data_IF_270759403799
#
_entry.id   IF_270759403799
#
_cell.length_a   1.000
_cell.length_b   1.000
_cell.length_c   1.000
_cell.angle_alpha   90.00
_cell.angle_beta   90.00
_cell.angle_gamma   90.00
#
_symmetry.space_group_name_H-M   'P 1'
#
loop_
_entity.id
_entity.type
_entity.pdbx_description
1 polymer ?
#
# COMPACT_ATOMS: atom_id res chain seq x y z
N UNK A 1 -55.27 6.20 -7.51
CA UNK A 1 -53.72 6.28 -7.61
C UNK A 1 -53.43 7.24 -6.05
N UNK A 2 -53.61 6.94 -4.96
CA UNK A 2 -53.67 7.65 -3.42
C UNK A 2 -52.35 8.08 -3.28
N UNK A 3 -50.95 7.17 -3.59
CA UNK A 3 -49.65 7.35 -3.15
C UNK A 3 -49.03 8.95 -3.93
N UNK A 4 -49.56 9.43 -4.74
CA UNK A 4 -49.26 11.08 -5.18
C UNK A 4 -49.40 12.09 -4.15
N UNK A 5 -50.66 12.16 -3.58
CA UNK A 5 -51.07 12.82 -2.47
C UNK A 5 -50.19 12.89 -1.35
N UNK A 6 -49.71 11.42 -0.55
CA UNK A 6 -48.88 11.43 0.60
C UNK A 6 -47.49 11.84 0.56
N UNK A 7 -47.37 11.40 -1.25
CA UNK A 7 -45.70 12.12 -1.20
C UNK A 7 -45.58 13.70 -1.48
N UNK A 8 -46.29 14.01 -1.96
CA UNK A 8 -46.70 15.67 -1.75
C UNK A 8 -47.07 16.27 -0.72
N UNK A 9 -47.51 16.04 0.50
CA UNK A 9 -47.22 16.68 1.74
C UNK A 9 -46.04 16.26 2.29
N UNK A 10 -45.66 14.71 2.31
CA UNK A 10 -44.57 14.20 2.91
C UNK A 10 -43.29 15.52 2.34
N UNK A 11 -43.22 15.40 0.84
CA UNK A 11 -42.02 16.65 0.44
C UNK A 11 -42.14 18.07 0.64
N UNK A 12 -43.24 18.45 0.55
CA UNK A 12 -43.90 20.21 1.48
C UNK A 12 -43.90 20.31 2.67
N UNK A 13 -43.98 19.39 3.96
CA UNK A 13 -43.29 19.19 5.14
C UNK A 13 -42.04 19.17 5.23
N UNK A 14 -40.95 18.92 4.13
CA UNK A 14 -39.83 18.74 4.53
C UNK A 14 -39.39 20.00 3.67
N UNK A 15 -39.73 20.51 2.59
CA UNK A 15 -39.49 21.86 2.23
C UNK A 15 -39.91 22.73 3.76
N UNK A 16 -41.15 22.66 3.66
CA UNK A 16 -41.99 23.62 4.66
C UNK A 16 -40.68 23.92 6.09
N UNK A 17 -40.38 22.73 6.51
CA UNK A 17 -39.29 22.60 7.85
C UNK A 17 -38.05 23.17 7.58
N UNK A 18 -37.64 23.03 6.40
CA UNK A 18 -35.85 23.64 5.77
C UNK A 18 -36.36 25.26 5.10
N UNK A 19 -37.19 25.72 5.11
CA UNK A 19 -37.44 26.68 4.88
C UNK A 19 -37.53 27.81 6.61
N UNK A 20 -38.47 27.23 7.35
CA UNK A 20 -38.69 27.47 8.97
C UNK A 20 -37.00 27.19 9.27
N UNK A 21 -36.54 26.40 9.89
CA UNK A 21 -34.80 26.77 10.03
C UNK A 21 -34.14 27.96 9.00
N UNK A 22 -34.28 28.13 7.94
CA UNK A 22 -33.38 29.38 7.74
C UNK A 22 -34.04 30.97 7.80
N UNK A 23 -34.75 30.75 7.94
CA UNK A 23 -35.73 31.87 8.69
C UNK A 23 -35.50 32.28 10.11
N UNK A 24 -35.59 31.26 11.46
CA UNK A 24 -34.88 31.49 12.50
C UNK A 24 -34.00 31.85 12.71
N UNK A 25 -32.63 30.51 11.72
CA UNK A 25 -31.03 30.85 11.96
C UNK A 25 -30.83 32.14 11.46
N UNK A 26 -31.32 32.88 10.31
CA UNK A 26 -30.76 33.90 9.58
C UNK A 26 -29.63 33.95 9.56
N UNK A 27 -28.61 33.29 9.19
CA UNK A 27 -27.10 33.19 8.95
C UNK A 27 -26.46 35.01 8.73
N UNK A 28 -26.30 35.49 9.28
CA UNK A 28 -25.86 36.74 8.80
C UNK A 28 -24.50 36.91 7.96
N UNK A 29 -23.86 35.86 7.66
CA UNK A 29 -22.70 35.51 6.31
C UNK A 29 -23.09 34.49 5.24
N UNK A 30 -22.53 34.81 4.20
CA UNK A 30 -22.65 33.06 3.70
C UNK A 30 -20.96 32.99 3.96
N UNK A 31 -20.95 31.67 4.26
CA UNK A 31 -19.49 31.05 5.11
C UNK A 31 -18.89 30.56 3.63
N UNK A 32 -17.34 30.58 3.57
CA UNK A 32 -16.72 30.30 2.89
C UNK A 32 -16.42 28.45 2.91
N UNK A 33 -16.30 27.96 1.38
CA UNK A 33 -16.43 26.67 1.43
C UNK A 33 -15.67 25.35 2.13
N UNK A 34 -15.23 25.20 3.09
CA UNK A 34 -14.30 25.00 3.65
C UNK A 34 -14.67 23.99 5.10
N UNK A 35 -15.87 24.71 6.12
CA UNK A 35 -16.77 23.89 6.57
C UNK A 35 -18.35 23.84 6.40
N UNK A 36 -18.08 21.76 6.06
CA UNK A 36 -19.45 21.17 5.82
C UNK A 36 -19.84 20.87 7.02
N UNK A 37 -20.23 21.94 7.90
CA UNK A 37 -20.91 22.23 9.25
C UNK A 37 -22.34 21.65 8.57
N UNK A 38 -23.41 21.11 10.17
CA UNK A 38 -24.66 20.52 10.02
C UNK A 38 -25.72 21.35 9.19
N UNK A 39 -25.56 22.30 9.52
CA UNK A 39 -26.82 23.60 8.55
C UNK A 39 -26.55 23.43 6.79
N UNK A 40 -25.26 22.74 6.41
CA UNK A 40 -25.56 22.19 5.53
C UNK A 40 -26.19 21.57 4.53
N UNK A 41 -26.55 20.67 5.00
CA UNK A 41 -27.49 18.85 5.50
C UNK A 41 -28.72 20.01 5.01
N UNK A 42 -28.86 20.72 5.67
CA UNK A 42 -30.53 21.12 5.63
C UNK A 42 -31.03 22.00 4.25
N UNK A 43 -29.52 22.69 3.82
CA UNK A 43 -29.78 23.52 2.37
C UNK A 43 -29.70 22.46 1.54
N UNK A 44 -28.99 21.02 1.14
CA UNK A 44 -29.20 20.69 0.39
C UNK A 44 -29.98 19.41 0.29
N UNK A 45 -30.62 19.04 1.42
CA UNK A 45 -31.53 18.30 1.30
C UNK A 45 -33.00 19.17 0.77
N UNK A 46 -33.16 20.77 1.46
CA UNK A 46 -34.08 21.30 0.60
C UNK A 46 -34.42 21.64 -0.93
N UNK A 47 -32.95 21.68 -1.40
CA UNK A 47 -32.66 21.79 -2.67
C UNK A 47 -32.71 20.49 -3.24
N UNK A 48 -33.22 19.31 -3.07
CA UNK A 48 -33.20 17.92 -3.30
C UNK A 48 -34.77 17.75 -2.94
N UNK A 49 -35.76 18.12 -2.08
CA UNK A 49 -37.11 18.51 -2.20
C UNK A 49 -37.58 19.22 -2.83
N UNK A 50 -37.08 20.12 -2.85
CA UNK A 50 -37.56 21.55 -4.20
C UNK A 50 -36.92 21.12 -5.57
N UNK A 51 -36.31 20.19 -6.02
CA UNK A 51 -36.05 19.67 -7.12
C UNK A 51 -36.86 18.49 -7.13
N UNK A 52 -37.47 17.63 -6.56
CA UNK A 52 -37.75 16.51 -6.82
C UNK A 52 -39.49 17.03 -6.64
N UNK A 53 -40.22 18.53 -5.75
CA UNK A 53 -41.06 18.68 -6.16
C UNK A 53 -41.50 19.29 -7.58
N UNK A 54 -40.24 20.39 -8.26
CA UNK A 54 -40.59 20.59 -9.75
C UNK A 54 -40.54 19.59 -10.87
N UNK A 55 -39.63 18.55 -10.44
CA UNK A 55 -40.11 17.49 -11.58
C UNK A 55 -41.14 16.75 -11.37
N UNK A 56 -41.57 16.43 -9.94
CA UNK A 56 -43.24 16.07 -10.13
C UNK A 56 -44.22 16.65 -10.48
N UNK A 57 -44.20 18.32 -10.15
CA UNK A 57 -44.58 19.23 -10.72
C UNK A 57 -44.70 19.35 -12.62
N UNK A 58 -43.42 19.15 -13.22
CA UNK A 58 -43.61 19.29 -15.07
C UNK A 58 -43.75 18.28 -15.11
N UNK A 59 -44.22 17.03 -14.51
CA UNK A 59 -44.74 15.73 -14.99
C UNK A 59 -46.64 15.74 -15.00
N UNK A 60 -46.71 17.23 -14.18
CA UNK A 60 -48.23 16.90 -13.48
C UNK A 60 -49.26 17.84 -14.72
N UNK A 61 -48.86 17.81 -16.09
CA UNK A 61 -49.92 18.81 -16.52
C UNK A 61 -50.34 17.74 -18.05
N UNK A 62 -51.81 17.51 -17.76
CA UNK A 62 -52.45 16.60 -19.43
C UNK A 62 -52.55 17.41 -20.01
N UNK A 63 -51.72 17.42 -20.39
CA UNK A 63 -52.21 18.93 -22.42
C UNK A 63 -53.15 17.62 -23.24
N UNK A 64 -54.14 17.60 -23.14
CA UNK A 64 -55.26 16.62 -23.80
C UNK A 64 -55.39 17.46 -25.34
N UNK A 65 -54.84 17.18 -26.58
CA UNK A 65 -55.07 16.78 -27.89
C UNK A 65 -54.30 17.09 -28.87
N UNK A 66 -54.37 16.01 -30.01
CA UNK A 66 -56.12 15.77 -30.57
C UNK A 66 -55.58 14.65 -31.98
N UNK A 67 -55.52 13.50 -31.62
CA UNK A 67 -55.49 12.56 -30.85
C UNK A 67 -54.38 12.86 -29.67
N UNK A 68 -52.96 12.72 -30.05
CA UNK A 68 -52.80 12.18 -31.43
C UNK A 68 -51.29 11.32 -31.13
N UNK A 69 -51.09 10.44 -31.81
CA UNK A 69 -49.65 10.03 -32.02
C UNK A 69 -49.02 8.85 -31.04
N UNK A 70 -49.23 7.67 -30.81
CA UNK A 70 -48.14 6.64 -30.74
C UNK A 70 -46.83 6.93 -29.71
N UNK A 71 -47.01 5.85 -28.86
CA UNK A 71 -45.64 4.94 -28.41
C UNK A 71 -44.80 4.33 -27.54
N UNK A 72 -44.53 3.47 -27.08
CA UNK A 72 -43.48 3.04 -26.29
C UNK A 72 -43.33 3.33 -25.18
N UNK A 73 -42.22 2.67 -24.46
CA UNK A 73 -42.21 2.13 -22.53
C UNK A 73 -41.15 2.19 -22.31
N UNK A 74 -40.97 1.80 -20.73
CA UNK A 74 -40.12 1.20 -20.20
C UNK A 74 -40.50 1.03 -18.42
N UNK A 75 -40.18 -0.28 -17.41
CA UNK A 75 -40.58 -0.19 -15.98
C UNK A 75 -39.17 0.09 -15.37
N UNK A 76 -39.37 0.55 -14.11
CA UNK A 76 -37.96 0.37 -12.97
C UNK A 76 -38.26 0.01 -11.74
N UNK A 77 -37.61 -0.18 -10.84
CA UNK A 77 -36.98 -0.97 -9.79
C UNK A 77 -37.74 -0.31 -8.57
N UNK A 78 -38.41 -0.52 -7.19
CA UNK A 78 -38.65 -0.48 -6.18
C UNK A 78 -37.20 0.12 -4.97
N UNK A 79 -37.78 0.43 -3.39
CA UNK A 79 -36.73 1.15 -2.64
C UNK A 79 -36.66 0.08 -1.41
N UNK A 80 -35.98 0.72 -0.40
CA UNK A 80 -35.52 0.21 0.94
C UNK A 80 -35.84 0.13 2.35
N UNK A 81 -36.01 -0.68 3.04
CA UNK A 81 -36.69 -0.84 4.45
C UNK A 81 -35.34 -1.18 5.75
N UNK A 82 -35.23 -1.04 6.74
CA UNK A 82 -35.77 -0.32 8.48
C UNK A 82 -35.49 -0.79 9.33
N UNK A 83 -35.25 0.86 10.03
CA UNK A 83 -35.00 0.39 12.08
C UNK A 83 -34.06 -0.49 12.83
N UNK A 84 -34.38 -0.27 14.23
CA UNK A 84 -34.30 0.36 15.15
C UNK A 84 -32.99 0.29 16.19
N UNK A 85 -33.60 0.72 17.67
CA UNK A 85 -33.90 1.38 18.14
C UNK A 85 -33.65 1.53 19.89
N UNK A 86 -33.74 2.87 20.32
CA UNK A 86 -33.12 2.96 21.97
C UNK A 86 -32.15 3.29 22.77
N UNK A 87 -31.62 3.58 23.70
CA UNK A 87 -32.14 4.18 25.03
C UNK A 87 -31.57 5.22 25.63
N UNK A 88 -32.15 5.90 26.77
CA UNK A 88 -31.44 7.09 27.69
C UNK A 88 -30.81 6.96 29.16
N UNK A 89 -30.75 7.91 29.94
CA UNK A 89 -29.69 8.76 29.88
C UNK A 89 -28.57 9.11 31.16
N UNK A 90 -28.48 10.08 31.76
CA UNK A 90 -27.53 10.58 33.11
C UNK A 90 -25.77 10.56 33.26
N UNK A 91 -25.49 11.81 33.89
CA UNK A 91 -25.79 13.05 34.54
C UNK A 91 -24.39 13.92 35.20
N UNK A 92 -23.84 15.17 34.95
CA UNK A 92 -23.47 16.44 35.68
C UNK A 92 -21.79 16.32 34.80
N UNK A 93 -21.68 17.27 34.73
CA UNK A 93 -21.06 18.28 35.68
C UNK A 93 -19.97 18.07 36.05
N UNK A 94 -18.68 18.52 35.12
CA UNK A 94 -18.16 20.18 35.51
C UNK A 94 -16.99 20.47 36.69
N UNK A 95 -15.84 20.89 37.08
CA UNK A 95 -15.05 21.77 35.41
C UNK A 95 -13.73 22.04 36.30
N UNK A 96 -13.28 22.87 35.52
CA UNK A 96 -11.83 23.50 35.47
C UNK A 96 -10.73 23.01 35.53
N UNK A 97 -9.84 23.61 34.93
CA UNK A 97 -8.26 23.84 34.85
C UNK A 97 -7.35 24.74 35.90
N UNK A 98 -6.20 25.11 35.84
CA UNK A 98 -5.00 24.25 35.43
C UNK A 98 -3.94 23.92 36.22
N UNK A 99 -2.64 23.32 35.90
CA UNK A 99 -1.19 23.71 35.76
C UNK A 99 -0.20 23.97 37.43
N UNK A 100 0.59 23.29 37.71
CA UNK A 100 1.58 23.35 37.52
C UNK A 100 2.67 21.79 38.10
N UNK A 101 3.83 22.58 37.42
CA UNK A 101 5.22 21.57 37.67
C UNK A 101 5.79 22.13 39.02
N UNK A 102 6.82 21.86 39.31
CA UNK A 102 8.19 20.95 39.12
C UNK A 102 9.00 20.25 40.54
N UNK A 103 9.83 19.49 39.74
CA UNK A 103 11.43 19.42 40.42
C UNK A 103 11.49 18.00 40.80
N UNK A 104 12.67 17.60 40.36
CA UNK A 104 13.84 16.61 40.82
C UNK A 104 14.40 16.20 42.32
N UNK A 105 14.87 15.23 42.93
CA UNK A 105 15.55 14.65 42.10
C UNK A 105 15.89 12.88 42.45
N UNK A 106 17.22 12.58 42.46
CA UNK A 106 17.64 11.33 41.94
C UNK A 106 17.97 10.76 43.17
N UNK A 107 18.25 9.28 43.48
CA UNK A 107 19.34 8.41 44.31
C UNK A 107 19.51 6.82 43.89
N UNK A 108 21.21 6.75 44.41
CA UNK A 108 21.40 5.25 43.69
C UNK A 108 21.85 4.34 44.48
N UNK A 109 21.49 3.44 44.13
CA UNK A 109 22.53 1.72 44.55
C UNK A 109 22.62 1.30 45.79
N UNK A 110 22.33 0.17 46.19
CA UNK A 110 23.32 -1.30 46.30
C UNK A 110 23.48 -2.57 46.09
N UNK A 111 24.53 -2.81 45.97
CA UNK A 111 24.98 -3.98 45.91
C UNK A 111 25.41 -4.78 46.88
N UNK A 112 24.56 -6.80 46.45
CA UNK A 112 25.29 -7.58 47.16
C UNK A 112 26.24 -8.90 46.51
N UNK A 113 27.11 -9.33 47.18
CA UNK A 113 28.04 -10.24 46.43
C UNK A 113 27.88 -11.70 46.29
N UNK A 114 28.24 -12.24 45.75
CA UNK A 114 28.13 -13.61 45.53
C UNK A 114 29.02 -14.16 44.72
N UNK A 115 30.24 -14.93 45.33
CA UNK A 115 30.93 -16.02 44.43
C UNK A 115 30.23 -17.04 43.89
N UNK A 116 30.45 -17.94 43.08
CA UNK A 116 31.91 -18.17 41.63
C UNK A 116 31.43 -18.57 41.31
N UNK A 117 32.04 -18.82 39.78
CA UNK A 117 32.30 -20.17 38.49
C UNK A 117 32.93 -19.34 37.47
N UNK A 118 33.57 -20.11 36.34
CA UNK A 118 34.06 -19.45 35.49
C UNK A 118 34.18 -20.31 33.91
N UNK A 119 33.31 -19.65 32.76
CA UNK A 119 33.88 -20.12 31.67
C UNK A 119 32.88 -19.17 30.43
N UNK A 120 33.27 -19.60 29.52
CA UNK A 120 34.07 -18.09 28.92
C UNK A 120 33.84 -17.17 28.12
N UNK A 121 34.32 -16.40 27.33
CA UNK A 121 33.76 -14.81 26.77
C UNK A 121 32.49 -15.22 25.53
N UNK A 122 31.40 -14.45 26.07
CA UNK A 122 30.33 -14.78 24.99
C UNK A 122 29.73 -13.77 24.76
N UNK A 123 29.27 -13.17 23.53
CA UNK A 123 28.04 -12.30 23.19
C UNK A 123 28.10 -10.98 23.82
N UNK A 124 29.20 -10.36 23.93
CA UNK A 124 28.41 -8.80 23.61
C UNK A 124 27.61 -7.94 22.57
N UNK A 125 26.44 -8.22 23.12
CA UNK A 125 25.52 -7.19 22.10
C UNK A 125 24.77 -6.09 22.88
N UNK A 126 25.50 -5.21 21.57
CA UNK A 126 25.11 -3.22 21.50
C UNK A 126 24.79 -3.32 19.96
N UNK A 127 23.44 -1.84 20.04
CA UNK A 127 23.26 -1.45 19.35
C UNK A 127 23.45 -0.79 18.23
N UNK A 128 22.18 -0.94 16.95
CA UNK A 128 22.27 -0.62 15.76
C UNK A 128 22.18 1.06 15.80
N UNK A 129 22.64 2.03 14.74
CA UNK A 129 22.07 2.75 14.20
C UNK A 129 22.07 2.63 12.91
N UNK A 130 20.56 3.58 12.39
CA UNK A 130 20.68 3.52 11.21
C UNK A 130 21.53 4.33 10.24
N UNK A 131 21.97 4.04 8.98
CA UNK A 131 22.70 5.37 7.97
C UNK A 131 22.04 4.26 6.65
N UNK A 132 22.39 5.95 6.00
CA UNK A 132 21.85 6.15 4.60
C UNK A 132 21.87 5.56 3.49
N UNK A 133 20.56 5.06 3.30
CA UNK A 133 20.57 4.20 1.72
C UNK A 133 20.84 5.31 0.79
N UNK A 134 21.47 5.02 0.09
CA UNK A 134 21.92 6.02 -1.39
C UNK A 134 20.65 6.13 -2.70
N UNK A 135 20.28 6.86 -2.91
CA UNK A 135 18.91 7.74 -3.64
C UNK A 135 18.78 6.88 -5.09
N UNK A 136 19.85 6.00 -5.60
CA UNK A 136 19.89 5.00 -6.64
C UNK A 136 18.80 3.91 -6.60
N UNK A 137 18.77 2.95 -5.13
CA UNK A 137 18.22 1.92 -5.01
C UNK A 137 16.87 1.92 -5.00
N UNK A 138 16.14 3.04 -4.23
CA UNK A 138 15.00 3.57 -3.73
C UNK A 138 13.83 3.03 -5.24
N UNK A 139 13.93 2.79 -6.34
CA UNK A 139 13.39 2.67 -7.51
C UNK A 139 13.83 1.38 -7.91
N UNK A 140 13.19 0.40 -8.53
CA UNK A 140 12.69 -0.94 -8.98
C UNK A 140 13.59 -0.76 -10.18
N UNK A 141 14.74 -1.42 -10.47
CA UNK A 141 15.69 -1.63 -11.45
C UNK A 141 14.80 -1.68 -13.32
N UNK A 142 13.96 -2.34 -12.99
CA UNK A 142 12.82 -2.44 -14.45
C UNK A 142 12.00 -1.56 -14.39
N UNK A 143 11.59 -1.06 -13.24
CA UNK A 143 9.96 -0.46 -13.24
C UNK A 143 10.38 1.03 -14.03
N UNK A 144 9.34 1.51 -14.60
CA UNK A 144 9.36 2.70 -15.62
C UNK A 144 8.74 3.95 -13.78
N UNK A 145 9.52 4.71 -13.85
CA UNK A 145 9.51 5.45 -12.87
C UNK A 145 8.98 7.02 -13.08
N UNK A 146 7.94 7.05 -12.16
CA UNK A 146 7.22 7.73 -12.63
C UNK A 146 6.54 8.58 -11.27
N UNK A 147 7.23 9.83 -10.57
CA UNK A 147 7.52 9.71 -9.08
C UNK A 147 6.21 10.82 -9.06
N UNK A 148 5.20 10.65 -8.48
CA UNK A 148 4.15 11.47 -8.19
C UNK A 148 4.22 12.41 -6.94
N UNK A 149 5.56 12.75 -6.20
CA UNK A 149 5.41 13.48 -5.45
C UNK A 149 4.83 12.89 -3.95
N UNK A 150 4.36 13.96 -3.11
CA UNK A 150 3.59 13.61 -1.68
C UNK A 150 4.20 12.82 -0.85
N UNK A 151 5.61 12.72 -1.21
CA UNK A 151 6.60 11.56 -0.42
C UNK A 151 6.41 11.99 1.40
N UNK A 152 6.22 11.53 2.17
CA UNK A 152 6.34 11.47 3.58
C UNK A 152 7.37 10.41 4.14
N UNK A 153 8.27 10.76 4.87
CA UNK A 153 8.92 9.42 6.00
C UNK A 153 8.31 8.43 6.41
N UNK A 154 9.20 7.02 6.94
CA UNK A 154 8.75 6.18 7.25
C UNK A 154 8.89 6.31 8.95
N UNK A 155 8.46 5.28 9.58
CA UNK A 155 8.42 5.18 10.90
C UNK A 155 9.90 3.85 11.50
N UNK A 156 10.31 3.43 12.66
CA UNK A 156 10.78 2.59 12.44
C UNK A 156 10.12 1.89 12.74
N UNK A 157 10.82 0.22 12.46
CA UNK A 157 10.35 -1.25 12.43
C UNK A 157 10.95 -1.94 11.59
N UNK A 158 10.48 -3.44 11.67
CA UNK A 158 10.49 -4.50 10.77
C UNK A 158 9.85 -4.29 9.09
N UNK A 159 10.55 -4.50 8.53
CA UNK A 159 10.14 -3.86 7.11
C UNK A 159 8.93 -4.84 6.86
N UNK A 160 8.20 -4.55 6.09
CA UNK A 160 7.24 -5.55 5.61
C UNK A 160 7.07 -5.08 4.00
N UNK A 161 5.96 -5.99 2.89
CA UNK A 161 5.22 -5.23 1.94
C UNK A 161 3.46 -5.46 2.00
N UNK A 162 2.61 -5.17 1.66
CA UNK A 162 1.18 -5.01 1.42
C UNK A 162 1.05 -5.88 -0.44
N UNK A 163 0.38 -6.51 -0.32
CA UNK A 163 -0.34 -6.76 -1.51
C UNK A 163 -1.30 -6.55 -2.00
N UNK A 164 -2.28 -5.74 -3.09
CA UNK A 164 -3.38 -5.45 -3.57
C UNK A 164 -4.22 -6.12 -4.76
N UNK A 165 -4.90 -6.05 -4.73
CA UNK A 165 -5.73 -5.94 -6.70
C UNK A 165 -6.69 -4.94 -6.84
N UNK A 166 -6.40 -4.63 -7.76
CA UNK A 166 -7.42 -3.00 -8.55
C UNK A 166 -8.79 -3.61 -8.12
N UNK A 167 -9.42 -4.80 -8.20
CA UNK A 167 -10.46 -4.74 -8.43
C UNK A 167 -11.41 -4.38 -9.14
N UNK A 168 -11.13 -3.07 -10.37
CA UNK A 168 -11.97 -2.44 -11.03
C UNK A 168 -13.49 -2.77 -11.53
N UNK A 169 -13.34 -4.14 -11.60
CA UNK A 169 -14.78 -4.67 -12.11
C UNK A 169 -15.09 -6.02 -11.28
N UNK A 170 -15.88 -5.92 -10.74
CA UNK A 170 -17.00 -6.95 -9.81
C UNK A 170 -17.40 -8.07 -10.85
N UNK A 171 -16.59 -9.22 -11.58
CA UNK A 171 -16.97 -10.17 -12.24
C UNK A 171 -17.18 -11.42 -11.79
N UNK A 172 -18.33 -12.46 -12.18
CA UNK A 172 -18.69 -13.89 -11.67
C UNK A 172 -18.27 -14.65 -12.45
N UNK A 173 -18.80 -15.62 -11.86
CA UNK A 173 -18.58 -17.51 -12.57
C UNK A 173 -19.50 -16.97 -13.93
N UNK A 174 -20.48 -16.45 -13.78
CA UNK A 174 -21.19 -16.48 -15.33
C UNK A 174 -21.39 -15.50 -15.92
N UNK A 175 -20.77 -14.60 -15.57
CA UNK A 175 -20.18 -13.02 -16.04
C UNK A 175 -19.13 -13.08 -15.67
N UNK A 176 -17.63 -13.37 -16.53
CA UNK A 176 -16.37 -12.72 -16.82
C UNK A 176 -16.35 -11.64 -17.46
N UNK A 177 -15.01 -10.65 -17.15
CA UNK A 177 -14.83 -9.44 -17.54
C UNK A 177 -13.66 -9.15 -18.29
N UNK A 178 -13.14 -8.51 -19.45
CA UNK A 178 -11.97 -8.19 -19.98
C UNK A 178 -11.33 -7.28 -18.93
N UNK A 179 -9.88 -7.80 -18.59
CA UNK A 179 -8.93 -6.89 -17.88
C UNK A 179 -8.94 -5.70 -17.72
N UNK A 180 -8.90 -4.76 -17.23
CA UNK A 180 -8.28 -3.20 -17.69
C UNK A 180 -7.41 -2.80 -18.48
N UNK A 181 -6.89 -1.66 -19.17
CA UNK A 181 -5.65 -1.87 -19.94
C UNK A 181 -4.44 -1.18 -18.40
N UNK A 182 -3.66 -1.72 -18.62
CA UNK A 182 -2.65 -1.40 -18.07
C UNK A 182 -2.13 0.45 -17.73
N UNK A 183 -2.27 1.00 -18.94
CA UNK A 183 -2.05 2.54 -19.12
C UNK A 183 -3.27 3.35 -18.40
N UNK A 184 -4.18 2.37 -18.09
CA UNK A 184 -5.29 3.21 -17.45
C UNK A 184 -5.22 3.55 -15.98
N UNK A 185 -4.72 2.62 -15.05
CA UNK A 185 -4.36 2.13 -13.86
C UNK A 185 -2.87 3.24 -13.67
N UNK A 186 -1.84 2.94 -14.17
CA UNK A 186 -0.97 3.92 -14.47
C UNK A 186 -0.99 5.07 -14.06
N UNK A 187 -2.22 5.51 -15.58
CA UNK A 187 -2.43 7.22 -15.56
C UNK A 187 -3.45 7.63 -14.14
N UNK A 188 -4.15 6.69 -13.35
CA UNK A 188 -4.96 6.53 -12.51
C UNK A 188 -4.42 7.08 -11.52
N UNK A 189 -3.09 6.21 -10.83
CA UNK A 189 -2.50 6.58 -10.14
C UNK A 189 -1.30 7.37 -9.90
N UNK A 190 -0.58 7.68 -11.28
CA UNK A 190 0.20 8.81 -12.11
C UNK A 190 0.08 10.42 -12.57
N UNK A 191 -1.52 10.54 -12.83
CA UNK A 191 -2.04 11.66 -13.10
C UNK A 191 -2.93 12.17 -12.72
N UNK A 192 -3.98 10.89 -12.61
CA UNK A 192 -5.03 11.57 -12.32
C UNK A 192 -5.20 12.36 -11.14
N UNK A 193 -6.31 13.23 -9.94
CA UNK A 193 -6.27 13.75 -9.39
C UNK A 193 -6.62 13.14 -8.15
N UNK A 194 -7.68 12.24 -8.65
CA UNK A 194 -8.38 11.67 -7.78
C UNK A 194 -7.18 10.20 -6.82
N UNK A 195 -7.26 9.33 -8.52
CA UNK A 195 -6.56 7.75 -8.23
C UNK A 195 -5.23 8.39 -7.59
N UNK A 196 -4.15 9.69 -7.97
CA UNK A 196 -2.96 10.02 -7.33
C UNK A 196 -3.40 9.71 -5.66
N UNK A 197 -4.29 10.19 -4.86
CA UNK A 197 -4.73 10.17 -3.62
C UNK A 197 -4.57 8.99 -3.16
N UNK A 198 -4.40 7.39 -3.82
CA UNK A 198 -4.61 6.32 -3.40
C UNK A 198 -3.51 5.02 -3.77
N UNK A 199 -2.42 6.08 -4.64
CA UNK A 199 -1.56 5.22 -5.16
C UNK A 199 -0.30 4.26 -4.11
N UNK A 200 0.01 3.15 -4.74
CA UNK A 200 0.68 2.30 -4.61
C UNK A 200 2.26 2.69 -4.78
N UNK A 201 3.46 1.51 -3.67
CA UNK A 201 4.23 2.20 -4.66
C UNK A 201 4.66 1.79 -5.92
N UNK A 202 4.13 0.44 -6.05
CA UNK A 202 4.68 -0.34 -7.26
C UNK A 202 2.75 -0.57 -8.06
N UNK A 203 2.62 -0.52 -9.14
CA UNK A 203 1.72 -1.31 -9.81
C UNK A 203 2.65 -2.55 -11.19
N UNK A 204 2.08 -3.48 -10.78
CA UNK A 204 2.15 -4.31 -11.64
C UNK A 204 1.27 -5.37 -12.65
N UNK A 205 2.04 -5.48 -13.56
CA UNK A 205 1.26 -6.68 -14.65
C UNK A 205 1.76 -8.00 -14.87
N UNK A 206 0.98 -8.69 -14.51
CA UNK A 206 1.12 -9.99 -14.17
C UNK A 206 1.19 -10.54 -15.50
N UNK A 207 0.74 -10.51 -16.67
CA UNK A 207 0.56 -10.99 -17.95
C UNK A 207 1.36 -10.20 -18.78
N UNK A 208 1.96 -9.75 -18.41
CA UNK A 208 3.25 -9.14 -19.68
C UNK A 208 4.28 -8.31 -19.01
N UNK A 209 4.36 -8.84 -17.47
CA UNK A 209 5.46 -8.05 -16.82
C UNK A 209 6.21 -6.65 -16.59
N UNK A 210 5.08 -5.82 -16.92
CA UNK A 210 5.69 -4.68 -17.03
C UNK A 210 5.35 -3.90 -15.39
N UNK A 211 6.28 -2.85 -14.99
CA UNK A 211 5.88 -2.29 -13.79
C UNK A 211 5.92 -0.94 -13.99
N UNK A 212 5.27 -0.20 -13.01
CA UNK A 212 5.49 1.36 -12.78
C UNK A 212 5.79 1.88 -11.44
N UNK A 213 6.93 2.46 -10.83
CA UNK A 213 6.89 2.96 -9.67
C UNK A 213 6.40 4.60 -9.23
N UNK A 214 5.49 4.74 -8.18
CA UNK A 214 5.21 5.93 -8.10
C UNK A 214 5.66 6.74 -6.73
N UNK A 215 6.30 6.00 -5.92
CA UNK A 215 7.13 6.43 -4.77
C UNK A 215 8.42 5.76 -4.52
N UNK A 216 9.60 6.04 -4.12
CA UNK A 216 10.42 5.63 -3.54
C UNK A 216 10.19 4.60 -2.16
N UNK A 217 10.95 3.89 -2.16
CA UNK A 217 10.79 2.72 -1.60
C UNK A 217 10.62 3.37 0.44
N UNK A 218 11.24 4.24 0.48
CA UNK A 218 11.76 4.86 1.99
C UNK A 218 10.75 5.86 2.30
N UNK A 219 9.95 6.14 1.53
CA UNK A 219 8.38 6.66 1.68
C UNK A 219 7.02 6.22 1.27
N UNK A 220 6.25 7.11 2.58
CA UNK A 220 4.91 6.14 2.25
C UNK A 220 4.03 6.44 1.18
N UNK A 221 3.59 5.60 0.58
CA UNK A 221 2.48 5.43 -0.32
C UNK A 221 1.25 6.07 0.10
N UNK A 222 0.26 5.56 -0.70
CA UNK A 222 -1.29 6.24 -0.09
C UNK A 222 -2.42 5.11 -0.28
N UNK A 223 -2.04 3.61 -0.90
CA UNK A 223 -3.48 2.69 -0.64
C UNK A 223 -3.88 2.19 0.24
N UNK A 224 -3.51 2.37 1.10
CA UNK A 224 -4.03 2.08 2.95
C UNK A 224 -4.48 3.43 3.41
N UNK A 225 -5.82 3.19 4.14
CA UNK A 225 -6.94 4.00 5.19
C UNK A 225 -5.58 4.20 5.77
N UNK A 226 -5.14 5.97 6.27
CA UNK A 226 -4.46 5.98 7.49
C UNK A 226 -5.43 7.33 8.05
N UNK A 227 -5.47 6.66 9.27
CA UNK A 227 -6.76 7.56 9.88
C UNK A 227 -6.14 8.26 11.09
N UNK A 228 -6.52 9.58 11.27
CA UNK A 228 -5.86 10.50 12.36
C UNK A 228 -6.03 9.93 13.71
N UNK A 229 -4.62 10.42 14.23
CA UNK A 229 -4.06 9.11 15.56
C UNK A 229 -4.31 7.92 15.47
N UNK A 230 -4.15 7.12 14.45
CA UNK A 230 -4.12 5.75 13.91
C UNK A 230 -2.93 4.94 14.09
N UNK A 231 -3.16 3.75 13.75
CA UNK A 231 -1.99 3.54 13.86
C UNK A 231 -0.97 3.13 12.36
N UNK A 232 -0.85 4.61 11.51
CA UNK A 232 0.37 5.20 10.28
C UNK A 232 0.38 3.81 9.53
N UNK A 233 -0.59 3.27 9.28
CA UNK A 233 -0.95 2.11 8.06
C UNK A 233 0.18 2.68 7.16
N UNK A 234 0.36 3.54 6.50
CA UNK A 234 1.07 3.36 5.39
C UNK A 234 2.52 3.60 5.58
N UNK A 235 2.66 3.60 6.63
CA UNK A 235 4.31 4.06 7.39
C UNK A 235 5.05 3.55 8.83
N UNK A 236 4.00 2.88 9.49
CA UNK A 236 4.68 1.94 10.32
C UNK A 236 5.12 0.81 10.34
N UNK A 237 6.55 0.87 9.42
CA UNK A 237 7.55 0.41 9.44
C UNK A 237 8.80 0.89 8.57
N UNK A 238 9.94 0.53 9.04
CA UNK A 238 11.40 0.67 8.36
C UNK A 238 10.83 1.22 6.60
N UNK A 239 10.31 -0.60 6.02
CA UNK A 239 9.44 -0.37 5.06
C UNK A 239 8.33 -0.64 4.58
N UNK A 240 7.50 0.45 3.86
CA UNK A 240 5.40 -0.58 3.66
C UNK A 240 5.26 -0.81 2.25
N UNK A 241 6.38 -1.41 1.66
CA UNK A 241 6.34 -1.84 0.30
C UNK A 241 4.61 -2.03 -0.45
N UNK A 242 3.97 -1.26 -0.72
CA UNK A 242 2.54 -1.81 -1.34
C UNK A 242 2.31 -1.54 -3.18
N UNK A 243 2.41 -3.08 -3.10
CA UNK A 243 2.24 -3.85 -4.53
C UNK A 243 0.59 -3.69 -4.87
N UNK A 244 0.22 -3.38 -5.80
CA UNK A 244 -0.80 -3.45 -6.58
C UNK A 244 -0.93 -4.17 -8.08
N UNK A 245 -0.90 -5.21 -7.84
CA UNK A 245 -1.39 -6.44 -9.06
C UNK A 245 -2.29 -5.74 -9.98
N UNK A 246 -2.10 -5.20 -11.44
CA UNK A 246 -3.34 -5.63 -12.16
C UNK A 246 -3.99 -6.54 -12.65
N UNK A 247 -4.88 -7.10 -11.35
CA UNK A 247 -6.18 -8.05 -11.32
C UNK A 247 -7.53 -7.50 -11.19
N UNK A 248 -8.13 -8.43 -11.79
CA UNK A 248 -9.26 -8.62 -10.58
C UNK A 248 -9.71 -10.29 -10.53
N UNK A 249 -10.36 -10.82 -9.65
CA UNK A 249 -10.93 -12.06 -9.83
C UNK A 249 -11.95 -12.37 -11.17
N UNK A 250 -11.80 -13.43 -11.94
CA UNK A 250 -12.40 -13.57 -13.11
C UNK A 250 -12.06 -12.65 -14.36
N UNK A 251 -11.16 -11.78 -14.31
CA UNK A 251 -10.69 -11.08 -15.38
C UNK A 251 -10.80 -12.56 -16.73
N UNK A 252 -10.87 -11.35 -17.52
CA UNK A 252 -10.35 -12.15 -18.86
C UNK A 252 -9.38 -11.62 -20.27
N UNK A 253 -8.09 -12.61 -20.62
CA UNK A 253 -7.33 -11.96 -21.38
C UNK A 253 -7.03 -12.95 -22.27
N UNK A 254 -6.95 -12.20 -23.35
CA UNK A 254 -6.97 -13.04 -24.96
C UNK A 254 -7.87 -14.62 -24.99
N UNK A 255 -9.20 -14.21 -24.03
CA UNK A 255 -10.10 -14.87 -24.29
C UNK A 255 -10.16 -16.11 -23.31
N UNK A 256 -9.05 -16.37 -22.09
CA UNK A 256 -9.04 -17.20 -21.33
C UNK A 256 -9.77 -15.64 -19.97
N UNK A 257 -10.16 -16.98 -19.31
CA UNK A 257 -10.74 -16.85 -17.70
C UNK A 257 -9.57 -17.05 -16.46
N UNK A 258 -9.18 -16.21 -15.55
CA UNK A 258 -8.47 -16.24 -14.76
C UNK A 258 -9.28 -15.78 -13.33
N UNK A 259 -9.59 -17.45 -12.28
CA UNK A 259 -10.36 -16.79 -11.00
C UNK A 259 -9.34 -16.57 -9.82
N UNK A 260 -8.14 -16.61 -9.87
CA UNK A 260 -6.92 -15.92 -8.88
C UNK A 260 -5.38 -15.73 -9.59
N UNK A 261 -4.96 -14.82 -8.80
CA UNK A 261 -3.92 -14.20 -9.39
C UNK A 261 -2.49 -14.89 -9.50
N UNK A 262 -2.81 -15.96 -9.13
CA UNK A 262 -1.79 -17.62 -9.07
C UNK A 262 -2.24 -18.50 -10.32
N UNK A 263 -3.45 -18.22 -10.73
CA UNK A 263 -3.52 -18.36 -12.04
C UNK A 263 -2.75 -17.77 -13.52
N UNK A 264 -2.84 -16.49 -13.21
CA UNK A 264 -1.53 -16.02 -14.51
C UNK A 264 -0.69 -16.28 -14.38
N UNK A 265 0.26 -15.73 -15.71
CA UNK A 265 1.46 -16.16 -15.69
C UNK A 265 2.90 -15.50 -14.45
N UNK A 266 1.92 -14.49 -13.98
CA UNK A 266 3.04 -14.24 -12.52
C UNK A 266 4.11 -13.11 -13.46
N UNK A 267 3.96 -13.08 -14.63
CA UNK A 267 5.19 -12.51 -15.29
C UNK A 267 6.05 -11.09 -14.26
N UNK A 268 7.60 -11.58 -14.59
CA UNK A 268 8.43 -10.49 -13.35
C UNK A 268 8.46 -10.32 -12.25
N UNK A 269 7.31 -11.93 -11.61
CA UNK A 269 7.31 -11.81 -10.01
C UNK A 269 8.94 -11.99 -9.70
N UNK A 270 9.46 -12.88 -9.86
CA UNK A 270 10.74 -12.71 -9.23
C UNK A 270 11.89 -11.42 -9.29
N UNK A 271 12.07 -10.96 -9.86
CA UNK A 271 12.56 -9.65 -10.28
C UNK A 271 11.70 -8.52 -9.13
N UNK A 272 10.28 -8.30 -8.54
CA UNK A 272 9.57 -7.98 -8.03
C UNK A 272 9.90 -8.63 -6.59
N UNK A 273 9.68 -9.44 -6.17
CA UNK A 273 10.03 -10.06 -4.89
C UNK A 273 11.53 -10.13 -4.64
N UNK A 274 12.11 -10.11 -5.96
CA UNK A 274 13.82 -9.93 -4.82
C UNK A 274 13.86 -8.42 -4.98
N UNK A 275 13.28 -7.81 -5.74
CA UNK A 275 13.51 -6.23 -4.76
C UNK A 275 12.92 -5.97 -3.67
N UNK A 276 11.69 -6.46 -3.59
CA UNK A 276 11.16 -6.58 -2.05
C UNK A 276 11.50 -6.99 -1.15
N UNK A 277 12.58 -8.21 -1.00
CA UNK A 277 13.27 -8.77 -0.47
C UNK A 277 14.71 -8.23 -0.07
N UNK A 278 15.51 -7.56 -1.46
CA UNK A 278 16.21 -6.39 -0.80
C UNK A 278 16.20 -5.30 0.23
N UNK A 279 14.65 -4.62 0.31
CA UNK A 279 14.57 -3.83 1.75
C UNK A 279 14.23 -4.68 2.87
N UNK A 280 14.67 -5.67 3.33
CA UNK A 280 14.77 -6.85 4.41
C UNK A 280 13.20 -7.43 4.71
N UNK A 281 12.37 -7.09 4.15
CA UNK A 281 11.10 -7.46 3.57
C UNK A 281 11.50 -8.86 3.64
N UNK A 282 10.69 -10.29 4.56
CA UNK A 282 10.77 -11.30 4.40
C UNK A 282 10.42 -11.91 2.90
N UNK A 283 11.10 -13.09 2.59
CA UNK A 283 10.70 -13.78 1.23
C UNK A 283 9.42 -14.89 1.46
N UNK A 284 8.44 -14.26 1.86
CA UNK A 284 7.50 -14.88 2.37
C UNK A 284 5.73 -14.39 2.23
N UNK A 285 4.82 -14.76 1.71
CA UNK A 285 3.61 -14.08 0.84
C UNK A 285 2.60 -14.52 1.59
N UNK A 286 2.34 -14.67 3.12
CA UNK A 286 1.00 -15.43 3.78
C UNK A 286 -0.04 -15.00 3.87
N UNK A 287 -0.85 -14.35 2.91
CA UNK A 287 -1.98 -13.69 2.55
C UNK A 287 -3.12 -14.42 2.90
N UNK A 288 -2.80 -15.81 3.62
CA UNK A 288 -3.39 -16.37 4.59
C UNK A 288 -5.00 -16.32 4.29
N UNK A 289 -5.73 -16.33 5.42
CA UNK A 289 -7.05 -16.46 5.22
C UNK A 289 -7.87 -14.52 5.47
N UNK A 290 -8.26 -14.23 4.52
CA UNK A 290 -8.80 -12.80 5.46
C UNK A 290 -9.82 -13.15 6.13
N UNK A 291 -9.79 -11.96 7.26
CA UNK A 291 -10.90 -12.05 8.90
C UNK A 291 -12.30 -11.93 7.87
N UNK A 292 -13.10 -12.78 8.84
CA UNK A 292 -14.73 -13.04 7.94
C UNK A 292 -15.12 -11.34 8.07
N UNK A 293 -15.94 -11.33 7.00
CA UNK A 293 -16.24 -10.15 7.01
C UNK A 293 -17.42 -9.69 8.23
N UNK A 294 -16.67 -8.79 9.59
CA UNK A 294 -17.56 -7.96 10.19
C UNK A 294 -16.91 -6.60 10.66
N UNK A 295 -17.79 -5.52 10.20
CA UNK A 295 -16.90 -4.61 10.43
C UNK A 295 -17.02 -4.05 12.21
N UNK A 296 -15.57 -3.82 12.74
CA UNK A 296 -15.45 -3.71 13.90
C UNK A 296 -14.26 -4.85 14.33
N UNK A 297 -14.26 -5.67 14.02
CA UNK A 297 -13.91 -7.29 15.00
C UNK A 297 -12.10 -7.34 14.26
N UNK A 298 -11.63 -6.84 13.73
CA UNK A 298 -10.00 -6.96 13.76
C UNK A 298 -9.38 -6.25 15.30
N UNK A 299 -9.77 -7.11 16.31
CA UNK A 299 -8.55 -7.35 17.38
C UNK A 299 -7.40 -6.62 17.24
N UNK A 300 -6.58 -6.27 17.79
CA UNK A 300 -5.36 -6.07 17.39
C UNK A 300 -4.20 -6.88 18.27
N UNK A 301 -4.15 -8.12 17.64
CA UNK A 301 -3.56 -9.43 17.92
C UNK A 301 -3.71 -10.88 17.20
N UNK A 302 -4.69 -10.67 15.43
CA UNK A 302 -4.77 -11.91 14.63
C UNK A 302 -2.91 -11.95 13.69
N UNK A 303 -2.20 -11.95 14.32
CA UNK A 303 -1.41 -13.04 13.81
C UNK A 303 -0.66 -12.96 12.32
N UNK A 304 -0.53 -11.82 12.29
CA UNK A 304 0.65 -11.80 11.55
C UNK A 304 1.73 -10.56 12.07
N UNK A 305 2.26 -11.08 13.35
CA UNK A 305 3.29 -10.29 13.79
C UNK A 305 4.54 -11.03 13.00
N UNK A 306 5.34 -9.91 12.22
CA UNK A 306 6.77 -10.50 11.56
C UNK A 306 6.80 -10.39 10.07
N UNK A 307 7.67 -9.00 9.77
CA UNK A 307 8.21 -9.10 8.53
C UNK A 307 7.75 -9.51 7.28
N UNK A 308 6.77 -10.23 7.42
CA UNK A 308 6.31 -11.04 5.61
C UNK A 308 5.15 -10.22 4.80
N UNK A 309 5.15 -10.43 3.68
CA UNK A 309 3.89 -10.10 2.65
C UNK A 309 2.40 -9.68 2.88
N UNK A 310 2.00 -9.11 3.41
CA UNK A 310 0.41 -9.46 4.19
C UNK A 310 -0.25 -8.87 3.44
N UNK A 311 -1.99 -9.29 3.59
CA UNK A 311 -2.62 -8.93 2.80
C UNK A 311 -3.33 -7.01 2.86
N UNK A 312 -4.11 -6.56 2.23
CA UNK A 312 -4.99 -5.67 2.45
C UNK A 312 -5.76 -5.76 3.91
N UNK A 313 -6.46 -6.79 3.45
CA UNK A 313 -7.52 -7.12 4.70
C UNK A 313 -7.21 -7.70 5.95
N UNK A 314 -5.45 -7.74 5.86
CA UNK A 314 -5.05 -7.58 7.41
C UNK A 314 -4.10 -6.48 7.90
N UNK A 315 -4.19 -4.76 7.30
CA UNK A 315 -4.10 -3.93 8.17
C UNK A 315 -5.41 -3.62 8.86
N UNK A 316 -4.68 -3.07 9.91
CA UNK A 316 -5.96 -2.59 10.53
C UNK A 316 -6.14 -1.05 10.02
N UNK A 317 -7.56 -0.78 10.31
CA UNK A 317 -8.47 0.46 10.13
C UNK A 317 -8.94 0.65 8.03
N UNK A 318 -8.44 -0.30 7.96
CA UNK A 318 -8.56 -0.79 6.00
C UNK A 318 -10.02 -2.16 6.60
N UNK A 319 -11.31 -1.41 5.66
CA UNK A 319 -12.40 -2.46 5.47
C UNK A 319 -12.29 -3.17 3.50
N UNK A 320 -11.33 -3.45 3.16
CA UNK A 320 -11.15 -4.12 2.01
C UNK A 320 -10.86 -5.69 2.29
N UNK A 321 -11.42 -6.35 1.30
CA UNK A 321 -10.60 -7.83 1.04
C UNK A 321 -10.07 -8.46 0.21
N UNK A 322 -8.97 -7.27 -0.39
CA UNK A 322 -8.15 -8.00 -1.44
C UNK A 322 -6.68 -8.37 -0.79
N UNK A 323 -6.40 -9.11 -1.43
CA UNK A 323 -6.26 -9.92 -2.84
C UNK A 323 -7.26 -10.78 -3.04
N UNK A 324 -8.30 -11.32 -1.86
CA UNK A 324 -9.34 -12.36 -1.89
C UNK A 324 -8.91 -13.49 -0.67
N UNK A 325 -9.90 -14.96 -1.18
CA UNK A 325 -9.72 -15.83 -0.46
C UNK A 325 -9.43 -16.73 -1.06
N UNK A 326 -7.93 -17.42 -0.15
CA UNK A 326 -7.25 -18.25 -0.55
C UNK A 326 -7.13 -18.70 -2.05
N UNK A 327 -5.22 -19.47 -1.74
CA UNK A 327 -5.04 -19.87 -0.68
C UNK A 327 -3.80 -18.84 -0.25
N UNK A 328 -2.36 -19.05 0.32
CA UNK A 328 -1.49 -18.62 0.65
C UNK A 328 -0.51 -18.10 -1.16
N UNK A 329 0.10 -16.87 -1.34
CA UNK A 329 0.99 -16.58 -2.25
C UNK A 329 2.02 -17.52 -2.86
N UNK A 330 2.01 -18.37 -2.49
CA UNK A 330 2.86 -19.67 -2.94
C UNK A 330 3.02 -19.78 -4.13
N UNK A 331 3.18 -18.06 -5.06
CA UNK A 331 3.87 -18.88 -6.26
C UNK A 331 4.84 -19.54 -6.09
N UNK A 332 5.24 -20.71 -6.77
CA UNK A 332 6.33 -22.07 -6.78
C UNK A 332 7.35 -21.32 -7.25
N UNK A 333 8.20 -20.44 -6.16
CA UNK A 333 9.76 -19.57 -6.03
C UNK A 333 10.55 -21.15 -6.55
N UNK A 334 10.82 -21.34 -8.15
CA UNK A 334 11.47 -21.89 -8.24
C UNK A 334 12.88 -21.84 -8.07
N UNK A 335 13.82 -22.70 -6.88
CA UNK A 335 15.06 -22.06 -6.59
C UNK A 335 15.67 -20.73 -7.53
N UNK A 336 15.31 -19.56 -7.40
CA UNK A 336 15.87 -18.48 -7.96
C UNK A 336 17.20 -18.33 -8.33
N UNK A 337 16.87 -18.30 -10.26
CA UNK A 337 18.66 -18.49 -10.79
C UNK A 337 19.33 -17.70 -10.66
N UNK A 338 19.33 -16.65 -10.36
CA UNK A 338 20.12 -15.96 -9.50
C UNK A 338 19.98 -15.21 -8.14
N UNK A 339 21.26 -15.33 -7.44
CA UNK A 339 21.22 -15.09 -5.96
C UNK A 339 20.50 -13.48 -6.07
N UNK A 340 19.83 -13.37 -4.36
CA UNK A 340 19.16 -12.13 -4.15
C UNK A 340 20.04 -11.46 -4.01
N UNK A 341 20.00 -9.93 -3.77
CA UNK A 341 21.11 -9.37 -3.21
C UNK A 341 21.32 -9.38 -1.84
N UNK A 342 22.27 -9.88 -0.96
CA UNK A 342 22.45 -10.51 0.04
C UNK A 342 22.57 -9.03 1.19
N UNK A 343 22.16 -7.78 1.08
CA UNK A 343 22.00 -6.48 1.44
C UNK A 343 23.50 -6.02 1.55
N UNK A 344 24.14 -4.66 1.51
CA UNK A 344 24.96 -3.73 1.17
C UNK A 344 26.44 -4.38 2.80
N UNK A 345 25.62 -4.56 3.38
CA UNK A 345 26.22 -4.87 4.91
C UNK A 345 26.98 -6.52 5.01
N UNK A 346 26.82 -6.92 3.87
CA UNK A 346 27.08 -8.28 3.42
C UNK A 346 28.53 -8.05 2.58
N UNK A 347 28.71 -6.84 2.05
CA UNK A 347 30.03 -6.78 1.61
C UNK A 347 30.82 -5.66 2.48
N UNK A 348 30.33 -5.46 3.46
CA UNK A 348 31.23 -4.95 4.45
C UNK A 348 31.48 -4.86 5.64
N UNK A 349 32.44 -4.42 6.44
CA UNK A 349 32.95 -4.28 7.79
C UNK A 349 32.97 -3.25 8.02
N UNK A 350 31.78 -2.33 8.91
CA UNK A 350 31.93 -1.07 8.87
C UNK A 350 31.91 -0.18 7.87
N UNK A 351 32.57 0.44 7.98
CA UNK A 351 32.83 1.50 6.42
C UNK A 351 34.32 1.05 5.30
N UNK A 352 34.77 0.08 6.12
CA UNK A 352 35.51 -1.17 4.34
C UNK A 352 34.82 -2.18 4.02
N UNK A 353 35.46 -2.79 2.84
CA UNK A 353 35.14 -3.95 2.51
C UNK A 353 35.34 -5.06 3.56
N UNK A 354 34.15 -5.92 3.44
CA UNK A 354 34.48 -7.07 3.86
C UNK A 354 35.47 -8.08 3.70
N UNK A 355 37.13 -7.58 3.46
CA UNK A 355 37.84 -8.54 3.01
C UNK A 355 38.57 -9.65 3.49
N UNK A 356 38.65 -10.96 3.49
CA UNK A 356 38.66 -12.25 3.73
C UNK A 356 37.81 -12.86 4.19
N UNK A 357 36.19 -12.29 4.08
CA UNK A 357 35.44 -13.04 4.78
C UNK A 357 34.93 -14.20 3.76
N UNK A 358 34.51 -14.88 4.39
CA UNK A 358 34.48 -16.35 3.24
C UNK A 358 32.83 -16.93 2.88
N UNK A 359 32.51 -17.05 1.97
CA UNK A 359 31.07 -17.46 1.48
C UNK A 359 31.36 -17.66 -0.18
N UNK A 360 30.52 -18.63 -0.51
CA UNK A 360 30.35 -19.12 -2.03
C UNK A 360 30.02 -18.07 -3.00
N UNK A 361 29.54 -16.90 -2.60
CA UNK A 361 28.13 -16.10 -3.26
C UNK A 361 29.73 -15.52 -4.11
N UNK A 362 31.15 -14.92 -3.29
CA UNK A 362 32.26 -14.47 -4.17
C UNK A 362 32.78 -15.11 -4.81
N UNK A 363 32.88 -16.58 -5.21
CA UNK A 363 33.08 -17.74 -6.37
C UNK A 363 31.92 -17.42 -7.32
N UNK A 364 30.99 -17.08 -7.09
CA UNK A 364 29.81 -17.01 -8.30
C UNK A 364 29.15 -14.87 -9.09
N UNK A 365 29.92 -15.05 -8.13
CA UNK A 365 29.69 -12.86 -8.53
C UNK A 365 31.06 -12.65 -9.28
N UNK A 366 32.35 -13.25 -9.07
CA UNK A 366 33.70 -13.38 -9.58
C UNK A 366 33.64 -14.06 -11.08
N UNK A 367 33.01 -15.14 -10.70
CA UNK A 367 32.93 -15.76 -12.34
C UNK A 367 31.90 -15.34 -13.12
N UNK A 368 31.20 -14.33 -12.77
CA UNK A 368 30.12 -13.30 -13.28
C UNK A 368 30.76 -12.11 -13.69
N UNK A 369 31.71 -11.73 -13.11
CA UNK A 369 32.72 -10.25 -13.31
C UNK A 369 33.50 -10.78 -14.40
N UNK A 370 34.01 -12.37 -14.35
CA UNK A 370 34.99 -12.14 -15.72
C UNK A 370 34.41 -12.50 -17.06
N UNK A 371 33.22 -13.38 -16.75
CA UNK A 371 31.82 -13.40 -17.84
C UNK A 371 31.54 -11.99 -18.63
N UNK A 372 32.05 -11.06 -17.75
CA UNK A 372 31.39 -9.61 -18.20
C UNK A 372 32.73 -9.14 -18.99
N UNK A 373 33.41 -9.03 -18.76
CA UNK A 373 35.02 -8.40 -19.16
C UNK A 373 35.21 -8.27 -17.95
N UNK A 374 34.43 -7.98 -16.74
CA UNK A 374 34.97 -6.96 -15.47
C UNK A 374 36.29 -8.01 -14.59
N UNK A 375 36.64 -9.37 -14.72
CA UNK A 375 37.53 -9.72 -13.53
C UNK A 375 38.83 -9.34 -14.04
N UNK A 376 39.38 -8.82 -12.84
CA UNK A 376 40.74 -8.33 -12.72
C UNK A 376 41.79 -9.67 -11.57
N UNK A 377 41.16 -10.79 -11.91
CA UNK A 377 41.65 -11.87 -10.90
C UNK A 377 43.40 -12.37 -12.06
N UNK A 378 44.16 -12.58 -11.01
CA UNK A 378 45.25 -13.20 -11.07
C UNK A 378 45.25 -15.02 -11.50
N UNK A 379 44.52 -15.34 -10.91
CA UNK A 379 44.40 -17.44 -10.51
C UNK A 379 43.38 -17.03 -10.70
N UNK A 380 42.29 -16.45 -10.67
CA UNK A 380 40.87 -16.92 -10.67
C UNK A 380 39.85 -16.84 -9.51
N UNK A 381 38.38 -16.03 -9.40
CA UNK A 381 37.77 -15.73 -8.33
C UNK A 381 37.39 -17.36 -7.22
N UNK A 382 37.52 -16.66 -6.07
CA UNK A 382 37.44 -17.90 -4.65
C UNK A 382 36.69 -17.59 -4.21
N UNK A 383 36.43 -18.16 -3.20
CA UNK A 383 35.89 -17.95 -2.18
C UNK A 383 35.56 -17.31 -0.75
N UNK A 384 36.65 -16.29 -0.75
CA UNK A 384 37.34 -15.40 -0.57
C UNK A 384 37.34 -13.88 -0.24
N UNK A 385 36.66 -13.02 0.13
CA UNK A 385 36.73 -12.00 -0.74
C UNK A 385 38.11 -10.47 -0.54
N UNK A 386 38.43 -10.84 -1.60
CA UNK A 386 39.77 -10.41 -1.87
C UNK A 386 39.68 -8.61 -2.83
N UNK A 387 40.99 -8.28 -3.08
CA UNK A 387 40.78 -6.79 -3.90
C UNK A 387 40.45 -7.14 -4.93
N UNK A 388 40.81 -7.90 -5.17
CA UNK A 388 40.38 -8.31 -7.09
C UNK A 388 39.12 -8.46 -7.22
N UNK A 389 38.18 -8.77 -6.31
CA UNK A 389 36.68 -8.38 -6.47
C UNK A 389 36.16 -7.29 -6.23
N UNK A 390 36.93 -6.44 -5.28
CA UNK A 390 36.44 -5.20 -5.38
C UNK A 390 36.70 -4.47 -6.48
N UNK A 391 38.16 -4.76 -6.87
CA UNK A 391 38.16 -3.35 -7.62
C UNK A 391 37.60 -4.09 -10.04
N UNK A 392 37.24 -5.30 -9.63
CA UNK A 392 36.71 -5.97 -10.94
C UNK A 392 35.12 -5.45 -10.29
N UNK A 393 34.28 -5.32 -9.55
CA UNK A 393 32.76 -5.06 -9.12
C UNK A 393 33.03 -3.60 -9.47
N UNK A 394 34.00 -2.79 -8.81
CA UNK A 394 34.53 -1.48 -9.61
C UNK A 394 33.89 -1.02 -10.80
N UNK A 395 34.77 -1.97 -11.67
CA UNK A 395 35.32 -1.74 -13.33
C UNK A 395 33.86 -2.32 -14.01
N UNK A 396 32.85 -3.79 -13.13
CA UNK A 396 31.67 -3.56 -13.91
C UNK A 396 30.13 -3.09 -13.18
N UNK A 397 30.85 -1.67 -12.11
CA UNK A 397 30.15 -0.60 -11.94
C UNK A 397 30.17 0.38 -13.21
N UNK A 398 31.56 0.90 -13.27
CA UNK A 398 31.67 1.72 -14.45
C UNK A 398 31.42 1.14 -15.42
N UNK A 399 31.35 -0.48 -16.35
CA UNK A 399 30.40 -0.58 -17.32
C UNK A 399 29.20 -0.73 -17.43
N UNK A 400 28.72 -0.60 -16.46
CA UNK A 400 26.92 0.06 -16.12
C UNK A 400 26.66 1.83 -16.11
N UNK A 401 27.92 1.87 -16.66
CA UNK A 401 27.43 4.16 -16.65
C UNK A 401 27.09 4.40 -15.59
N UNK A 402 28.10 3.83 -13.90
CA UNK A 402 27.82 4.48 -12.70
C UNK A 402 28.55 5.43 -13.02
N UNK A 403 28.95 6.50 -11.75
CA UNK A 403 29.71 7.50 -12.13
C UNK A 403 29.66 7.93 -10.13
N UNK A 404 30.94 8.40 -9.84
CA UNK A 404 30.89 9.13 -8.60
C UNK A 404 31.44 8.07 -7.31
N UNK A 405 30.30 7.83 -6.20
CA UNK A 405 30.05 7.05 -5.24
C UNK A 405 29.50 6.04 -5.92
N UNK A 406 28.31 5.79 -6.55
CA UNK A 406 27.97 4.76 -7.29
C UNK A 406 28.69 4.06 -8.45
N UNK A 407 30.03 4.35 -8.18
CA UNK A 407 31.15 3.53 -9.15
C UNK A 407 31.87 3.35 -8.52
N UNK A 408 31.82 2.79 -7.00
CA UNK A 408 32.40 2.35 -5.75
C UNK A 408 32.08 1.33 -5.03
N UNK A 409 32.94 0.64 -4.98
CA UNK A 409 32.35 -0.39 -4.05
C UNK A 409 31.82 0.28 -2.62
N UNK A 410 30.62 -0.17 -1.93
CA UNK A 410 30.01 -1.68 -2.52
C UNK A 410 29.61 -2.34 -3.30
N UNK A 411 28.96 -3.29 -3.98
CA UNK A 411 27.43 -3.84 -4.82
C UNK A 411 26.51 -2.84 -3.67
N UNK A 412 25.64 -2.88 -5.23
CA UNK A 412 24.51 -1.95 -4.58
C UNK A 412 23.39 -3.39 -5.27
N UNK A 413 21.82 -3.74 -4.84
CA UNK A 413 21.31 -4.44 -5.67
C UNK A 413 20.74 -3.69 -7.14
N UNK A 414 20.71 -3.00 -7.58
CA UNK A 414 20.99 -2.55 -9.55
C UNK A 414 21.84 -3.27 -9.80
N UNK A 415 22.74 -2.50 -9.39
CA UNK A 415 24.10 -3.75 -9.85
C UNK A 415 24.17 -4.86 -10.10
N UNK A 416 24.24 -5.64 -8.62
CA UNK A 416 23.99 -7.03 -8.34
C UNK A 416 22.89 -7.63 -9.45
N UNK A 417 21.62 -7.52 -9.42
CA UNK A 417 20.68 -7.72 -10.45
C UNK A 417 21.34 -7.84 -11.69
N UNK A 418 21.91 -6.69 -12.21
CA UNK A 418 22.38 -7.10 -13.55
C UNK A 418 23.64 -7.91 -13.82
N UNK A 419 24.08 -7.92 -13.01
CA UNK A 419 25.95 -8.98 -12.90
C UNK A 419 24.85 -10.71 -13.22
N UNK A 420 23.77 -10.58 -12.53
CA UNK A 420 22.98 -12.22 -12.43
C UNK A 420 24.33 -13.45 -12.35
N UNK A 421 24.49 -13.03 -10.98
CA UNK A 421 24.94 -13.94 -10.10
C UNK A 421 24.29 -15.04 -9.65
N UNK A 422 24.93 -16.58 -10.25
CA UNK A 422 23.85 -17.61 -9.91
C UNK A 422 23.79 -18.04 -8.55
N UNK A 423 22.36 -18.27 -7.62
CA UNK A 423 21.99 -18.76 -6.73
C UNK A 423 22.86 -20.01 -6.22
N UNK A 424 23.61 -19.78 -4.72
CA UNK A 424 24.58 -20.96 -4.89
C UNK A 424 24.19 -21.69 -3.85
#
# INVERSE_FOLDING_TARGET
MPYTLTQYVLLGVGLAASVGFLVLHSPRRFFRMVEINASWWVIIIGLIYARSLLLLGVRGAPRVRGGTSRSLSASWLPSTASSWSGSSPTSGTCGTTPRARPRLPETSSTALSGKRLTAPEGASSCPRTPMEATVSDLWMPSAERLSIGNTAPMDDGTAKAIAHITWDRNATKAKPQDLVPYANLRSCFGSNASGRQSAPHLLWDPFTGRMVQFFPANSRSLSLRDLSGGTRTNRASSVVIQVEALFFPRCRVGGKTYERLTDTPCKGWDELNAWVASWGVANSWPMGKSPTASPGSVTSGSGVSGAAGSAHSHVPENDHTDPGFSQDFIVKTEKPAFEPFPGTAFFMSGSKPALGKCSPIFTAMGKRLVAEGCGLYKEGPGSKLGQADVDSYEKFQRKLAYTGSAAKWPPGPTSWFKLKVPNV
#
